data_IF_244339726582
#
_entry.id   IF_244339726582
#
_cell.length_a   1.000
_cell.length_b   1.000
_cell.length_c   1.000
_cell.angle_alpha   90.00
_cell.angle_beta   90.00
_cell.angle_gamma   90.00
#
_symmetry.space_group_name_H-M   'P 1'
#
loop_
_entity.id
_entity.type
_entity.pdbx_description
1 polymer ?
#
# COMPACT_ATOMS: atom_id res chain seq x y z
N UNK A 1 -25.17 13.79 11.64
CA UNK A 1 -25.28 14.24 10.56
C UNK A 1 -26.18 14.71 9.58
N UNK A 2 -25.93 15.79 8.73
CA UNK A 2 -26.50 16.67 8.35
C UNK A 2 -27.78 15.76 7.29
N UNK A 3 -29.20 16.90 7.51
CA UNK A 3 -30.09 16.24 6.87
C UNK A 3 -29.91 16.66 5.20
N UNK A 4 -30.58 16.01 4.06
CA UNK A 4 -30.82 16.30 2.75
C UNK A 4 -31.06 17.75 2.73
N UNK A 5 -32.50 18.30 3.33
CA UNK A 5 -33.07 19.08 3.04
C UNK A 5 -32.45 20.50 3.49
N UNK A 6 -31.54 20.27 4.68
CA UNK A 6 -31.00 21.34 4.98
C UNK A 6 -29.54 21.60 4.06
N UNK A 7 -28.87 20.46 3.71
CA UNK A 7 -27.94 20.28 2.73
C UNK A 7 -28.12 20.75 1.72
N UNK A 8 -29.47 20.94 0.87
CA UNK A 8 -30.09 21.13 -0.35
C UNK A 8 -30.44 22.89 -0.42
N UNK A 9 -30.63 23.20 0.53
CA UNK A 9 -31.08 24.89 0.74
C UNK A 9 -30.85 25.67 -0.38
N UNK A 10 -29.77 25.51 -0.66
CA UNK A 10 -28.90 26.29 -1.85
C UNK A 10 -28.82 25.83 -3.21
N UNK A 11 -29.68 24.94 -2.96
CA UNK A 11 -29.23 24.38 -4.65
C UNK A 11 -29.71 24.90 -5.73
N UNK A 12 -30.77 26.06 -5.58
CA UNK A 12 -31.56 26.30 -6.42
C UNK A 12 -32.28 26.46 -7.62
N UNK A 13 -32.32 26.81 -9.11
CA UNK A 13 -32.64 25.90 -9.80
C UNK A 13 -31.77 24.97 -10.80
N UNK A 14 -31.65 23.80 -10.36
CA UNK A 14 -30.84 23.20 -10.90
C UNK A 14 -31.93 22.21 -11.96
N UNK A 15 -31.27 21.49 -13.13
CA UNK A 15 -32.34 20.74 -13.79
C UNK A 15 -32.81 19.62 -12.86
N UNK A 16 -33.35 19.21 -13.49
CA UNK A 16 -34.17 17.80 -12.33
C UNK A 16 -33.04 16.70 -12.19
N UNK A 17 -32.83 16.09 -13.59
CA UNK A 17 -31.21 15.31 -13.15
C UNK A 17 -30.35 15.66 -12.51
N UNK A 18 -29.98 16.89 -12.31
CA UNK A 18 -28.88 17.31 -11.53
C UNK A 18 -29.13 17.09 -10.34
N UNK A 19 -30.95 17.46 -9.86
CA UNK A 19 -31.23 17.00 -8.65
C UNK A 19 -31.12 15.67 -7.81
N UNK A 20 -31.76 14.82 -8.78
CA UNK A 20 -31.63 13.48 -8.59
C UNK A 20 -30.18 13.18 -8.28
N UNK A 21 -29.42 13.46 -9.03
CA UNK A 21 -27.60 13.16 -8.66
C UNK A 21 -27.48 13.61 -7.30
N UNK A 22 -27.44 15.11 -6.99
CA UNK A 22 -27.44 15.47 -5.92
C UNK A 22 -28.17 14.82 -4.59
N UNK A 23 -28.88 14.27 -4.34
CA UNK A 23 -29.67 13.26 -3.23
C UNK A 23 -28.77 12.03 -3.37
N UNK A 24 -28.81 11.41 -4.80
CA UNK A 24 -28.13 10.22 -4.47
C UNK A 24 -26.63 10.25 -4.28
N UNK A 25 -25.72 10.99 -3.97
CA UNK A 25 -24.57 11.46 -4.13
C UNK A 25 -24.37 11.54 -2.65
N UNK A 26 -25.43 12.70 -1.73
CA UNK A 26 -25.40 13.04 -0.54
C UNK A 26 -25.71 11.66 0.26
N UNK A 27 -27.16 11.05 -0.16
CA UNK A 27 -27.17 9.91 0.72
C UNK A 27 -25.86 8.56 0.93
N UNK A 28 -25.47 8.68 -0.12
CA UNK A 28 -24.54 7.97 -0.40
C UNK A 28 -23.52 7.93 0.78
N UNK A 29 -22.86 9.23 0.56
CA UNK A 29 -21.85 10.14 1.72
C UNK A 29 -22.53 9.52 2.79
N UNK A 30 -23.80 10.08 3.58
CA UNK A 30 -23.98 9.51 4.60
C UNK A 30 -24.46 8.50 5.25
N UNK A 31 -24.62 7.95 4.26
CA UNK A 31 -24.59 6.28 4.57
C UNK A 31 -23.17 5.74 4.86
N UNK A 32 -22.07 6.05 4.29
CA UNK A 32 -20.61 5.65 4.28
C UNK A 32 -20.17 6.41 5.44
N UNK A 33 -20.61 7.15 6.17
CA UNK A 33 -20.51 8.29 7.26
C UNK A 33 -19.49 9.18 7.36
N UNK A 34 -19.55 10.02 5.67
CA UNK A 34 -19.00 11.11 5.35
C UNK A 34 -20.08 12.42 4.87
N UNK A 35 -19.61 12.93 6.03
CA UNK A 35 -20.94 14.25 6.31
C UNK A 35 -20.78 15.42 5.07
N UNK A 36 -21.72 15.49 4.06
CA UNK A 36 -21.96 16.54 3.32
C UNK A 36 -22.83 17.59 3.93
N UNK A 37 -22.52 18.74 4.19
CA UNK A 37 -22.68 19.35 5.02
C UNK A 37 -23.56 20.52 4.31
N UNK A 38 -23.57 21.42 2.95
CA UNK A 38 -24.15 21.47 2.33
C UNK A 38 -23.82 21.07 0.77
N UNK A 39 -24.79 21.96 -0.01
CA UNK A 39 -24.57 21.61 -1.57
C UNK A 39 -24.93 22.86 -1.99
N UNK A 40 -24.06 23.15 -3.32
CA UNK A 40 -24.36 24.55 -4.03
C UNK A 40 -24.84 23.54 -4.95
N UNK A 41 -25.69 24.71 -6.38
CA UNK A 41 -26.39 24.05 -7.66
C UNK A 41 -25.95 25.22 -8.29
N UNK A 42 -27.47 25.64 -8.87
CA UNK A 42 -27.58 26.93 -9.69
C UNK A 42 -27.18 28.16 -9.31
N UNK A 43 -26.48 29.00 -10.13
CA UNK A 43 -26.12 30.13 -9.71
C UNK A 43 -26.36 30.87 -11.41
N UNK A 44 -26.99 31.72 -10.61
CA UNK A 44 -27.92 33.34 -11.69
C UNK A 44 -27.04 33.96 -12.40
N UNK A 45 -25.84 34.15 -12.32
CA UNK A 45 -24.71 34.58 -12.47
C UNK A 45 -24.07 33.90 -13.37
N UNK A 46 -23.99 35.19 -15.11
CA UNK A 46 -23.96 34.52 -16.24
C UNK A 46 -22.23 33.96 -16.31
N UNK A 47 -21.30 34.53 -15.05
CA UNK A 47 -19.80 34.43 -15.27
C UNK A 47 -19.59 33.08 -14.94
N UNK A 48 -20.46 32.20 -13.98
CA UNK A 48 -20.38 31.18 -13.73
C UNK A 48 -20.82 30.05 -14.68
N UNK A 49 -20.63 30.04 -15.91
CA UNK A 49 -20.77 29.09 -16.98
C UNK A 49 -21.41 27.46 -16.38
N UNK A 50 -20.82 26.98 -15.62
CA UNK A 50 -21.19 25.16 -15.48
C UNK A 50 -22.68 25.45 -14.63
N UNK A 51 -22.56 26.17 -13.04
CA UNK A 51 -23.30 26.64 -12.77
C UNK A 51 -24.54 27.10 -13.36
N UNK A 52 -24.49 27.88 -13.87
CA UNK A 52 -25.84 29.17 -15.06
C UNK A 52 -26.25 27.69 -15.98
N UNK A 53 -25.65 26.78 -16.04
CA UNK A 53 -26.05 25.40 -16.98
C UNK A 53 -27.44 24.75 -16.05
N UNK A 54 -27.17 24.88 -14.52
CA UNK A 54 -28.18 23.79 -13.83
C UNK A 54 -27.39 22.69 -13.26
N UNK A 55 -25.86 22.09 -14.31
CA UNK A 55 -25.45 21.10 -14.50
C UNK A 55 -24.81 20.70 -13.46
N UNK A 56 -24.09 21.68 -12.61
CA UNK A 56 -23.01 22.05 -11.63
C UNK A 56 -23.54 21.22 -10.17
N UNK A 57 -22.53 20.56 -9.25
CA UNK A 57 -23.06 21.16 -8.16
C UNK A 57 -21.00 21.04 -7.32
N UNK A 58 -21.66 21.74 -6.50
CA UNK A 58 -20.51 21.25 -4.88
C UNK A 58 -21.08 20.94 -4.13
N UNK A 59 -20.22 20.23 -3.78
CA UNK A 59 -20.41 19.34 -2.55
C UNK A 59 -19.58 19.75 -1.24
N UNK A 60 -19.95 20.11 0.01
CA UNK A 60 -19.21 21.09 0.37
C UNK A 60 -19.01 19.75 1.42
N UNK A 61 -17.55 19.84 2.14
CA UNK A 61 -17.92 18.79 3.32
C UNK A 61 -16.32 19.62 4.06
N UNK A 62 -16.73 18.74 5.49
CA UNK A 62 -15.54 19.57 6.41
C UNK A 62 -14.37 18.69 6.66
N UNK A 63 -14.00 18.07 5.83
CA UNK A 63 -11.92 17.01 5.83
C UNK A 63 -12.06 16.83 4.67
N UNK A 64 -10.99 16.41 4.39
CA UNK A 64 -10.04 16.17 3.55
C UNK A 64 -10.68 13.65 3.17
N UNK A 65 -11.23 13.51 3.89
CA UNK A 65 -11.62 12.20 3.94
C UNK A 65 -12.75 11.97 3.14
N UNK A 66 -13.98 12.52 3.68
CA UNK A 66 -15.03 12.89 3.43
C UNK A 66 -14.96 13.97 1.46
N UNK A 67 -14.12 14.90 1.49
CA UNK A 67 -14.49 15.16 -0.05
C UNK A 67 -13.38 14.04 -0.95
N UNK A 68 -12.80 13.10 -0.64
CA UNK A 68 -11.83 12.15 -1.41
C UNK A 68 -12.87 11.32 -1.34
N UNK A 69 -13.77 10.49 -0.38
CA UNK A 69 -15.00 9.55 -0.83
C UNK A 69 -16.10 10.10 -1.43
N UNK A 70 -16.86 10.86 -1.31
CA UNK A 70 -17.62 12.14 -2.53
C UNK A 70 -16.96 11.96 -4.28
N UNK A 71 -15.22 12.41 -4.23
CA UNK A 71 -14.86 12.50 -5.67
C UNK A 71 -14.83 11.10 -6.43
N UNK A 72 -14.41 10.20 -5.34
CA UNK A 72 -14.71 8.53 -5.63
C UNK A 72 -15.86 7.79 -5.79
N UNK A 73 -16.79 8.38 -5.32
CA UNK A 73 -18.08 7.71 -5.19
C UNK A 73 -18.64 8.22 -6.60
N UNK A 74 -18.49 9.92 -6.85
CA UNK A 74 -18.95 10.10 -8.14
C UNK A 74 -18.22 9.89 -9.72
N UNK A 75 -16.67 9.61 -9.02
CA UNK A 75 -15.61 8.86 -10.27
C UNK A 75 -16.11 7.52 -10.93
N UNK A 76 -16.33 7.02 -10.21
CA UNK A 76 -16.44 5.29 -9.99
C UNK A 76 -18.12 4.96 -10.43
N UNK A 77 -18.83 6.46 -10.55
CA UNK A 77 -20.46 5.84 -11.19
C UNK A 77 -20.56 6.82 -12.09
N UNK A 78 -19.44 7.24 -12.80
CA UNK A 78 -19.43 8.62 -13.74
C UNK A 78 -19.87 8.30 -15.01
N UNK A 79 -20.42 6.90 -15.40
CA UNK A 79 -21.10 6.20 -16.76
C UNK A 79 -22.80 6.76 -15.99
N UNK A 80 -23.14 5.74 -15.64
CA UNK A 80 -24.51 6.36 -14.53
C UNK A 80 -25.02 7.60 -14.34
N UNK A 81 -24.03 8.59 -13.76
CA UNK A 81 -24.36 9.44 -13.26
C UNK A 81 -24.17 10.44 -14.46
N UNK A 82 -23.41 10.24 -15.83
CA UNK A 82 -22.94 11.35 -17.06
C UNK A 82 -22.60 11.99 -16.38
N UNK A 83 -21.20 11.74 -15.63
CA UNK A 83 -20.00 13.07 -15.55
C UNK A 83 -19.64 13.49 -16.16
N UNK A 84 -19.15 14.65 -16.50
CA UNK A 84 -18.30 15.30 -17.56
C UNK A 84 -16.65 15.56 -16.88
N UNK A 85 -17.12 15.96 -15.62
CA UNK A 85 -15.45 15.87 -15.08
C UNK A 85 -15.79 16.33 -13.51
N UNK A 86 -15.19 15.96 -12.71
CA UNK A 86 -15.37 16.23 -11.49
C UNK A 86 -13.60 17.00 -10.78
N UNK A 87 -13.35 17.75 -9.87
CA UNK A 87 -12.38 18.54 -9.64
C UNK A 87 -12.53 18.30 -7.71
N UNK A 88 -11.72 18.21 -7.37
CA UNK A 88 -11.21 18.01 -5.73
C UNK A 88 -9.46 17.92 -5.20
N UNK A 89 -9.44 19.44 -4.42
CA UNK A 89 -8.34 19.56 -4.28
C UNK A 89 -7.22 20.31 -5.07
N UNK A 90 -7.65 20.85 -6.02
CA UNK A 90 -6.69 21.22 -6.72
C UNK A 90 -6.45 20.38 -8.49
N UNK A 91 -7.12 19.45 -8.49
CA UNK A 91 -7.53 18.02 -9.46
C UNK A 91 -8.52 18.23 -9.80
N UNK A 92 -8.11 17.93 -11.43
CA UNK A 92 -9.55 17.62 -11.82
C UNK A 92 -9.52 16.44 -12.92
N UNK A 93 -10.28 15.68 -12.86
CA UNK A 93 -10.25 14.33 -13.55
C UNK A 93 -11.67 14.44 -14.96
N UNK A 94 -11.38 13.83 -15.85
CA UNK A 94 -12.78 14.23 -16.64
C UNK A 94 -12.79 13.30 -17.57
N UNK A 95 -13.84 12.60 -17.71
CA UNK A 95 -14.74 11.95 -19.00
C UNK A 95 -13.99 11.99 -20.27
N UNK A 96 -14.13 13.75 -20.48
CA UNK A 96 -14.01 14.31 -22.03
C UNK A 96 -12.31 14.70 -22.43
N UNK A 97 -11.93 15.23 -21.30
CA UNK A 97 -10.90 16.03 -21.92
C UNK A 97 -9.17 14.89 -21.24
N UNK A 98 -8.97 14.11 -22.28
CA UNK A 98 -8.18 13.18 -21.16
C UNK A 98 -8.10 12.36 -20.53
N UNK A 99 -9.84 11.83 -21.11
CA UNK A 99 -10.12 10.75 -19.60
C UNK A 99 -9.45 9.75 -18.92
N UNK A 100 -9.46 10.05 -17.47
CA UNK A 100 -9.00 9.39 -16.45
C UNK A 100 -8.04 9.64 -16.04
N UNK A 101 -7.52 10.83 -16.75
CA UNK A 101 -6.18 11.56 -16.24
C UNK A 101 -6.11 12.47 -14.81
N UNK A 102 -5.51 12.42 -13.91
CA UNK A 102 -5.98 13.20 -12.88
C UNK A 102 -4.61 14.26 -13.01
N UNK A 103 -5.42 15.87 -13.28
CA UNK A 103 -4.43 16.89 -13.87
C UNK A 103 -4.49 17.59 -12.22
N UNK A 104 -3.36 18.36 -12.79
CA UNK A 104 -3.28 19.36 -11.24
C UNK A 104 -3.76 20.54 -12.21
N UNK A 105 -4.54 21.47 -11.62
CA UNK A 105 -4.73 23.06 -11.67
C UNK A 105 -3.69 23.97 -11.62
N UNK A 106 -4.03 24.98 -12.16
CA UNK A 106 -3.52 26.41 -11.29
C UNK A 106 -4.24 26.82 -9.81
N UNK A 107 -3.07 27.17 -9.53
CA UNK A 107 -3.91 28.05 -8.29
C UNK A 107 -4.67 29.32 -8.42
N UNK A 108 -5.48 29.08 -7.99
CA UNK A 108 -6.90 30.61 -8.28
C UNK A 108 -6.99 31.38 -6.60
N UNK A 109 -6.02 31.17 -5.83
CA UNK A 109 -5.61 32.13 -5.16
C UNK A 109 -6.38 31.76 -3.37
N UNK A 110 -7.50 31.08 -3.71
CA UNK A 110 -7.90 31.13 -2.41
C UNK A 110 -8.78 29.56 -2.11
N UNK A 111 -9.00 28.92 -1.38
CA UNK A 111 -9.77 27.70 -0.70
C UNK A 111 -10.51 27.98 -1.64
N UNK A 112 -11.68 27.58 -1.47
CA UNK A 112 -12.95 27.95 -2.62
C UNK A 112 -12.51 27.60 -4.20
N UNK A 113 -11.72 28.68 -4.26
CA UNK A 113 -11.52 28.68 -6.19
C UNK A 113 -10.27 27.50 -6.21
N UNK A 114 -10.20 26.95 -5.25
CA UNK A 114 -8.75 25.50 -5.52
C UNK A 114 -9.92 24.36 -5.42
N UNK A 115 -10.94 24.62 -4.57
CA UNK A 115 -11.78 23.13 -4.91
C UNK A 115 -11.26 22.82 -3.65
N UNK A 116 -10.24 23.13 -2.16
CA UNK A 116 -10.29 22.78 -1.11
C UNK A 116 -11.15 22.18 -0.25
N UNK A 117 -12.54 22.95 -0.33
CA UNK A 117 -13.55 22.83 0.76
C UNK A 117 -14.77 22.09 0.33
N UNK A 118 -14.79 21.50 -1.07
CA UNK A 118 -15.88 21.06 -1.83
C UNK A 118 -15.11 20.32 -3.05
N UNK A 119 -16.04 19.48 -3.34
CA UNK A 119 -15.86 18.95 -4.63
C UNK A 119 -16.72 18.91 -5.17
N UNK A 120 -16.48 19.83 -6.49
CA UNK A 120 -17.17 20.14 -7.81
C UNK A 120 -17.20 19.05 -8.48
N UNK A 121 -18.45 18.68 -9.32
CA UNK A 121 -19.10 18.09 -10.02
C UNK A 121 -20.40 18.51 -11.45
N UNK A 122 -19.60 18.15 -12.82
CA UNK A 122 -19.99 18.61 -13.74
C UNK A 122 -20.52 17.86 -14.82
N UNK A 123 -22.07 17.71 -14.52
CA UNK A 123 -22.80 16.66 -15.42
C UNK A 123 -23.34 17.08 -16.82
N UNK A 124 -23.09 16.27 -17.59
CA UNK A 124 -24.22 16.04 -18.79
C UNK A 124 -25.36 16.28 -18.87
N UNK A 125 -25.94 16.80 -19.57
CA UNK A 125 -27.41 16.95 -20.26
C UNK A 125 -28.20 15.41 -20.24
N UNK A 126 -29.33 15.27 -20.19
CA UNK A 126 -30.21 14.09 -20.11
C UNK A 126 -30.25 13.19 -19.11
N UNK A 127 -30.84 12.07 -19.21
CA UNK A 127 -31.98 11.57 -17.93
C UNK A 127 -31.19 10.97 -16.61
N UNK A 128 -31.32 11.15 -15.70
CA UNK A 128 -30.44 10.34 -14.79
C UNK A 128 -30.82 8.79 -14.49
N UNK A 129 -29.64 7.73 -14.16
CA UNK A 129 -30.07 6.58 -14.03
C UNK A 129 -29.81 6.33 -12.17
N UNK A 130 -30.90 5.93 -11.68
CA UNK A 130 -30.86 5.50 -10.08
C UNK A 130 -29.76 4.14 -10.19
N UNK A 131 -29.44 4.02 -8.76
CA UNK A 131 -29.04 3.21 -8.60
C UNK A 131 -30.03 1.84 -8.15
N UNK A 132 -29.33 0.71 -8.74
CA UNK A 132 -30.29 -0.44 -9.15
C UNK A 132 -30.70 -0.55 -10.64
N UNK A 133 -30.69 0.58 -11.20
CA UNK A 133 -31.58 0.36 -12.70
C UNK A 133 -30.52 -0.27 -13.93
N UNK A 134 -30.58 -1.48 -13.96
CA UNK A 134 -30.33 -2.56 -14.79
C UNK A 134 -29.64 -2.46 -16.18
N UNK A 135 -29.41 -1.22 -16.54
CA UNK A 135 -29.45 -1.21 -18.18
C UNK A 135 -27.59 0.19 -18.24
N UNK A 136 -27.22 0.50 -16.77
CA UNK A 136 -25.87 1.00 -17.33
C UNK A 136 -24.48 0.16 -16.51
N UNK A 137 -23.76 0.50 -17.51
CA UNK A 137 -22.62 -0.67 -16.98
C UNK A 137 -21.85 0.30 -15.91
N UNK A 138 -21.85 -0.27 -15.02
CA UNK A 138 -21.15 0.26 -13.68
C UNK A 138 -19.51 -0.50 -14.18
N UNK A 139 -18.85 0.55 -14.76
CA UNK A 139 -17.30 -0.31 -15.16
C UNK A 139 -16.95 -0.59 -13.87
N UNK A 140 -17.04 -2.30 -13.55
CA UNK A 140 -16.55 -2.91 -12.81
C UNK A 140 -15.28 -2.47 -12.36
N UNK A 141 -14.92 -2.39 -10.98
CA UNK A 141 -13.56 -2.43 -10.27
C UNK A 141 -12.58 -3.05 -11.56
N UNK A 142 -11.29 -2.33 -11.77
CA UNK A 142 -10.71 -2.31 -12.94
C UNK A 142 -10.03 -4.07 -12.47
N UNK A 143 -9.72 -4.58 -13.16
CA UNK A 143 -9.87 -5.97 -12.82
C UNK A 143 -8.16 -5.57 -12.18
N UNK A 144 -7.83 -6.52 -11.14
CA UNK A 144 -6.47 -6.33 -10.07
C UNK A 144 -5.71 -6.97 -11.22
N UNK A 145 -4.88 -6.51 -12.22
CA UNK A 145 -4.30 -7.76 -13.11
C UNK A 145 -2.69 -8.05 -12.50
N UNK A 146 -2.40 -7.15 -11.55
CA UNK A 146 -1.01 -7.00 -10.51
C UNK A 146 -1.37 -7.22 -9.01
N UNK A 147 -0.46 -7.87 -8.85
CA UNK A 147 0.18 -7.81 -6.99
C UNK A 147 0.16 -6.81 -6.73
N UNK A 148 0.05 -6.29 -5.20
CA UNK A 148 0.57 -4.92 -4.60
C UNK A 148 1.94 -4.78 -4.64
N UNK A 149 2.74 -5.97 -4.46
CA UNK A 149 4.57 -5.90 -4.57
C UNK A 149 4.86 -5.55 -5.88
N UNK A 150 4.26 -5.68 -7.27
CA UNK A 150 4.43 -5.69 -8.44
C UNK A 150 3.69 -3.97 -8.30
N UNK A 151 3.49 -3.80 -8.09
CA UNK A 151 2.21 -1.78 -8.09
C UNK A 151 3.50 -1.32 -7.62
N UNK A 152 3.82 -1.85 -6.04
CA UNK A 152 4.84 -1.03 -5.23
C UNK A 152 6.46 -0.72 -6.44
N UNK A 153 6.62 -2.04 -6.90
CA UNK A 153 7.81 -1.70 -7.51
C UNK A 153 7.64 -0.87 -8.81
N UNK A 154 6.32 -0.61 -9.32
CA UNK A 154 6.23 0.34 -10.53
C UNK A 154 5.93 1.28 -10.07
N UNK A 155 5.72 1.85 -8.43
CA UNK A 155 5.47 3.36 -7.76
C UNK A 155 7.00 3.52 -8.00
N UNK A 156 7.79 2.48 -7.25
CA UNK A 156 9.36 2.93 -7.12
C UNK A 156 10.10 3.41 -8.49
N UNK A 157 9.39 2.39 -9.64
CA UNK A 157 9.98 2.77 -11.07
C UNK A 157 9.27 4.33 -12.04
N UNK A 158 8.22 5.55 -10.46
CA UNK A 158 7.75 6.29 -11.05
C UNK A 158 6.44 6.10 -11.68
N UNK A 159 6.95 5.26 -12.36
CA UNK A 159 4.91 4.79 -13.12
C UNK A 159 3.95 5.36 -12.95
N UNK A 160 3.38 5.73 -11.70
CA UNK A 160 2.57 6.08 -11.04
C UNK A 160 2.22 7.59 -10.88
N UNK A 161 3.59 8.39 -11.08
CA UNK A 161 3.43 9.99 -10.70
C UNK A 161 3.72 9.99 -9.36
N UNK A 162 3.94 10.74 -8.71
CA UNK A 162 3.84 11.24 -7.27
C UNK A 162 2.68 11.92 -6.44
N UNK A 163 2.51 11.74 -5.36
CA UNK A 163 1.50 12.39 -4.49
C UNK A 163 0.25 12.35 -4.21
N UNK A 164 -0.61 13.19 -4.73
CA UNK A 164 -2.13 12.81 -4.80
C UNK A 164 -2.10 12.57 -6.19
N UNK A 165 -1.36 12.80 -7.02
CA UNK A 165 -1.90 12.08 -8.84
C UNK A 165 -1.44 10.33 -8.44
N UNK A 166 -0.58 10.49 -7.59
CA UNK A 166 -0.11 8.61 -6.98
C UNK A 166 -1.43 7.84 -7.02
N UNK A 167 -1.63 8.52 -5.65
CA UNK A 167 -3.19 8.18 -5.07
C UNK A 167 -4.51 7.87 -5.74
N UNK A 168 -4.66 8.92 -6.71
CA UNK A 168 -5.81 8.85 -7.46
C UNK A 168 -5.57 7.79 -8.81
N UNK A 169 -4.54 7.85 -9.32
CA UNK A 169 -4.07 6.75 -10.23
C UNK A 169 -4.49 5.20 -9.66
N UNK A 170 -3.69 5.12 -8.35
CA UNK A 170 -3.92 3.61 -7.75
C UNK A 170 -5.11 3.80 -7.63
N UNK A 171 -6.15 4.02 -7.10
CA UNK A 171 -7.33 4.09 -6.76
C UNK A 171 -8.47 3.86 -7.72
N UNK A 172 -8.29 4.73 -8.83
CA UNK A 172 -8.83 4.46 -10.35
C UNK A 172 -8.63 3.31 -10.48
N UNK A 173 -7.61 2.47 -10.40
CA UNK A 173 -6.99 1.36 -11.11
C UNK A 173 -7.29 -0.10 -10.38
N UNK A 174 -8.15 0.65 -9.02
CA UNK A 174 -8.79 -0.57 -8.11
C UNK A 174 -7.88 -0.94 -6.85
N UNK A 175 -6.84 -0.34 -6.87
CA UNK A 175 -5.67 -0.66 -5.93
C UNK A 175 -5.80 0.39 -4.48
N UNK A 176 -5.86 -0.24 -3.54
CA UNK A 176 -5.10 0.48 -2.34
C UNK A 176 -4.41 1.52 -1.80
N UNK A 177 -3.97 2.42 -2.08
CA UNK A 177 -2.49 3.45 -2.35
C UNK A 177 -1.72 3.09 -0.88
N UNK A 178 -2.50 3.57 0.54
CA UNK A 178 -1.91 2.74 1.75
C UNK A 178 -1.37 1.33 1.48
N UNK A 179 -1.88 0.32 1.22
CA UNK A 179 -1.54 -0.99 1.09
C UNK A 179 -0.39 -0.79 0.42
N UNK A 180 -0.29 0.01 -1.06
CA UNK A 180 0.80 0.16 -1.63
C UNK A 180 2.14 0.69 -1.32
N UNK A 181 1.80 2.06 -0.20
CA UNK A 181 2.64 2.72 0.01
C UNK A 181 3.51 1.88 0.91
N UNK A 182 2.81 1.47 2.14
CA UNK A 182 3.43 0.26 3.10
C UNK A 182 4.61 -0.63 2.46
N UNK A 183 4.18 -1.32 1.41
CA UNK A 183 5.21 -2.08 0.32
C UNK A 183 6.03 -1.21 0.16
N UNK A 184 6.14 0.05 -0.42
CA UNK A 184 7.08 0.93 -0.78
C UNK A 184 7.77 1.23 0.30
N UNK A 185 7.36 1.48 1.35
CA UNK A 185 8.18 2.24 2.71
C UNK A 185 9.07 1.19 2.97
N UNK A 186 8.47 -0.34 2.75
CA UNK A 186 9.65 -1.64 3.37
C UNK A 186 10.25 -1.93 2.36
N UNK A 187 10.27 -1.39 1.01
CA UNK A 187 11.30 -1.96 0.38
C UNK A 187 12.37 -0.57 0.04
N UNK A 188 12.10 0.57 0.82
CA UNK A 188 12.88 1.95 0.68
C UNK A 188 13.78 1.64 1.84
N UNK A 189 12.95 1.06 2.82
CA UNK A 189 13.92 1.03 4.45
C UNK A 189 15.49 0.35 3.99
N UNK A 190 16.55 0.39 4.51
CA UNK A 190 17.91 0.03 4.34
C UNK A 190 17.93 -1.40 5.08
N UNK A 191 17.93 -2.16 4.25
CA UNK A 191 17.83 -3.50 5.01
C UNK A 191 18.98 -4.11 5.93
N UNK A 192 18.75 -4.41 6.97
CA UNK A 192 20.07 -4.45 7.66
C UNK A 192 20.78 -5.88 7.53
N UNK A 193 22.20 -5.89 7.20
CA UNK A 193 22.84 -7.10 6.98
C UNK A 193 22.62 -8.30 8.01
N UNK A 194 22.70 -9.32 7.14
CA UNK A 194 23.11 -10.31 7.87
C UNK A 194 23.74 -10.52 9.57
N UNK A 195 25.39 -9.74 9.11
CA UNK A 195 25.60 -9.85 10.20
C UNK A 195 25.06 -8.71 11.09
N UNK A 196 24.41 -7.84 11.13
CA UNK A 196 23.97 -6.81 12.24
C UNK A 196 22.29 -7.71 12.47
N UNK A 197 21.88 -8.65 11.72
CA UNK A 197 20.41 -9.19 12.45
C UNK A 197 20.92 -10.33 13.17
N UNK A 198 22.48 -10.76 12.76
CA UNK A 198 23.13 -12.08 14.08
C UNK A 198 23.24 -11.32 15.11
N UNK A 199 24.10 -10.23 14.99
CA UNK A 199 24.26 -9.56 16.70
C UNK A 199 23.16 -9.25 17.22
N UNK A 200 21.78 -8.68 16.40
CA UNK A 200 20.70 -8.92 17.06
C UNK A 200 19.93 -9.94 17.89
N UNK A 201 19.60 -11.47 17.23
CA UNK A 201 19.88 -12.26 17.32
C UNK A 201 20.55 -12.81 19.07
N UNK A 202 21.98 -11.99 18.81
CA UNK A 202 22.67 -12.74 19.70
C UNK A 202 22.48 -12.05 21.38
N UNK A 203 21.96 -10.51 20.84
CA UNK A 203 21.33 -9.33 21.94
C UNK A 203 20.03 -10.53 22.45
N UNK A 204 19.22 -10.87 22.09
CA UNK A 204 18.00 -11.57 22.51
C UNK A 204 16.77 -10.76 21.58
N UNK A 205 16.73 -9.67 21.09
CA UNK A 205 15.78 -8.82 20.22
C UNK A 205 15.30 -9.51 19.02
N UNK A 206 15.26 -11.02 18.80
CA UNK A 206 14.65 -11.77 18.18
C UNK A 206 13.97 -12.73 18.54
N UNK A 207 13.68 -13.18 19.96
CA UNK A 207 13.39 -13.99 20.53
C UNK A 207 13.95 -15.39 20.27
N UNK A 208 13.40 -17.06 20.32
CA UNK A 208 14.42 -18.07 20.76
C UNK A 208 13.30 -19.08 19.79
N UNK A 209 13.87 -20.13 19.23
CA UNK A 209 13.51 -20.90 18.77
C UNK A 209 12.59 -21.06 17.67
N UNK A 210 11.42 -21.53 17.51
CA UNK A 210 10.14 -21.21 15.96
C UNK A 210 9.32 -19.92 16.25
N UNK A 211 9.36 -19.09 17.84
CA UNK A 211 9.14 -17.46 17.63
C UNK A 211 10.48 -16.59 17.05
N UNK A 212 11.41 -16.90 16.96
CA UNK A 212 13.13 -16.48 16.12
C UNK A 212 12.65 -16.76 14.62
N UNK A 213 12.04 -17.62 14.19
CA UNK A 213 12.25 -18.40 12.99
C UNK A 213 11.10 -17.28 12.62
N UNK A 214 10.36 -17.89 12.38
CA UNK A 214 8.73 -17.33 12.19
C UNK A 214 8.62 -15.52 12.52
N UNK A 215 9.48 -14.72 13.26
CA UNK A 215 9.52 -13.36 13.35
C UNK A 215 10.83 -12.93 11.91
N UNK A 216 12.15 -13.65 11.91
CA UNK A 216 13.14 -13.74 10.97
C UNK A 216 12.28 -13.80 9.54
N UNK A 217 11.72 -15.12 9.22
CA UNK A 217 10.78 -14.96 7.95
C UNK A 217 9.76 -14.23 7.61
N UNK A 218 8.66 -13.49 9.03
CA UNK A 218 7.92 -12.39 8.31
C UNK A 218 9.11 -11.18 8.39
N UNK A 219 9.58 -10.87 8.63
CA UNK A 219 10.60 -9.57 8.13
C UNK A 219 11.75 -10.07 6.98
N UNK A 220 11.44 -10.80 6.15
CA UNK A 220 12.22 -10.89 5.21
C UNK A 220 13.49 -11.76 5.12
N UNK A 221 13.63 -12.46 6.36
CA UNK A 221 15.02 -12.66 6.25
C UNK A 221 15.36 -14.35 6.19
N UNK A 222 16.61 -15.01 5.79
CA UNK A 222 16.32 -16.58 5.66
C UNK A 222 17.10 -16.67 6.75
N UNK A 223 16.47 -17.34 7.80
CA UNK A 223 16.81 -18.01 9.44
C UNK A 223 18.14 -18.81 9.58
N UNK A 224 17.78 -19.58 8.68
CA UNK A 224 19.56 -20.79 8.48
C UNK A 224 21.02 -20.03 8.21
N UNK A 225 20.22 -18.45 7.39
CA UNK A 225 21.39 -18.02 7.01
C UNK A 225 21.83 -17.37 7.98
N UNK A 226 20.90 -16.69 8.99
CA UNK A 226 21.07 -15.74 10.04
C UNK A 226 21.50 -16.48 10.72
N UNK A 227 21.07 -17.51 11.66
CA UNK A 227 21.50 -18.44 12.44
C UNK A 227 23.31 -18.93 12.01
N UNK A 228 23.59 -19.47 11.09
CA UNK A 228 24.89 -19.57 10.36
C UNK A 228 25.90 -18.41 10.84
N UNK A 229 25.29 -17.56 10.87
CA UNK A 229 26.19 -16.15 11.10
C UNK A 229 26.41 -16.18 12.55
N UNK A 230 25.37 -16.29 13.36
CA UNK A 230 25.60 -16.22 14.80
C UNK A 230 25.88 -16.55 15.54
N UNK A 231 25.85 -18.21 14.49
CA UNK A 231 26.94 -19.63 14.68
C UNK A 231 28.60 -19.08 14.68
N UNK A 232 28.32 -18.46 13.77
CA UNK A 232 30.47 -18.20 13.22
C UNK A 232 30.69 -16.71 14.23
N UNK A 233 29.61 -15.76 14.65
CA UNK A 233 29.68 -14.86 15.56
C UNK A 233 30.19 -15.28 16.79
N UNK A 234 29.43 -16.73 17.23
CA UNK A 234 29.68 -16.90 18.90
C UNK A 234 30.72 -18.14 19.02
N UNK A 235 31.43 -18.18 17.98
CA UNK A 235 32.54 -19.24 17.77
C UNK A 235 32.19 -20.50 17.76
N UNK A 236 30.55 -20.82 17.37
CA UNK A 236 30.26 -22.04 17.71
C UNK A 236 29.88 -23.40 16.86
N UNK A 237 30.35 -22.54 15.20
CA UNK A 237 30.81 -23.35 14.26
C UNK A 237 32.17 -23.45 13.71
N UNK A 238 33.27 -23.69 14.36
CA UNK A 238 34.24 -24.42 13.58
C UNK A 238 34.08 -25.60 14.28
N UNK A 239 33.00 -26.33 13.71
CA UNK A 239 33.58 -27.86 13.42
C UNK A 239 35.26 -27.88 12.83
N UNK A 240 35.51 -28.35 13.80
CA UNK A 240 37.49 -28.89 13.65
C UNK A 240 37.56 -30.32 12.27
N UNK A 241 38.04 -29.69 11.91
CA UNK A 241 38.05 -30.51 10.26
C UNK A 241 39.60 -31.39 10.68
N UNK A 242 38.64 -32.84 10.05
CA UNK A 242 39.74 -34.03 10.62
C UNK A 242 41.26 -33.33 10.33
N UNK A 243 41.90 -32.90 9.88
CA UNK A 243 43.42 -32.41 9.90
C UNK A 243 43.39 -31.52 11.26
N UNK A 244 42.66 -30.84 11.73
CA UNK A 244 42.85 -29.83 12.74
C UNK A 244 42.74 -31.03 14.27
N UNK A 245 41.49 -31.94 14.09
CA UNK A 245 41.40 -32.98 15.03
C UNK A 245 42.39 -34.03 14.74
N UNK A 246 43.47 -34.60 13.82
CA UNK A 246 44.56 -35.09 13.26
C UNK A 246 45.58 -34.81 14.53
N UNK A 247 45.55 -33.22 14.32
CA UNK A 247 47.11 -32.36 15.03
C UNK A 247 46.11 -32.52 16.21
N UNK A 248 45.08 -32.39 17.02
CA UNK A 248 44.90 -32.40 18.68
C UNK A 248 44.81 -34.30 18.95
N UNK A 249 44.90 -35.05 17.86
CA UNK A 249 45.20 -36.42 19.20
C UNK A 249 46.48 -36.54 18.78
N UNK A 250 47.17 -36.47 17.69
CA UNK A 250 48.60 -36.49 17.97
C UNK A 250 49.24 -35.89 18.98
N UNK A 251 48.31 -34.42 19.82
CA UNK A 251 48.64 -33.83 20.78
C UNK A 251 48.27 -34.36 21.96
N UNK A 252 47.47 -35.51 22.13
CA UNK A 252 46.49 -36.09 23.11
C UNK A 252 45.41 -36.07 23.57
N UNK A 253 45.07 -34.23 22.91
CA UNK A 253 44.11 -33.57 23.50
C UNK A 253 42.55 -34.55 23.56
N UNK A 254 42.37 -35.77 22.94
CA UNK A 254 41.53 -36.51 22.48
C UNK A 254 41.67 -38.02 23.52
N UNK A 255 42.87 -38.28 23.97
CA UNK A 255 42.95 -39.45 24.71
C UNK A 255 43.49 -40.47 23.83
N UNK A 256 43.38 -41.91 24.35
CA UNK A 256 43.96 -43.11 23.38
C UNK A 256 43.01 -43.87 23.36
N UNK A 257 42.89 -45.17 22.19
CA UNK A 257 42.67 -46.07 22.48
C UNK A 257 40.96 -46.02 22.09
N UNK A 258 39.95 -46.46 22.66
CA UNK A 258 38.79 -46.57 22.63
C UNK A 258 38.07 -45.61 23.35
N UNK A 259 39.01 -44.88 24.18
CA UNK A 259 38.31 -43.42 24.66
C UNK A 259 38.41 -42.05 23.74
N UNK A 260 39.19 -42.13 22.78
CA UNK A 260 39.33 -41.18 21.88
C UNK A 260 38.35 -41.75 20.65
N UNK A 261 37.84 -42.69 20.27
CA UNK A 261 36.90 -43.04 19.38
C UNK A 261 35.70 -42.31 20.11
N UNK A 262 35.63 -42.73 20.93
CA UNK A 262 33.97 -42.36 21.96
C UNK A 262 33.91 -41.28 22.13
N UNK A 263 35.08 -39.88 22.46
CA UNK A 263 35.04 -38.79 22.35
C UNK A 263 34.76 -38.28 21.25
N UNK A 264 35.32 -38.39 20.23
CA UNK A 264 35.67 -38.00 18.95
C UNK A 264 33.97 -38.11 17.97
N UNK A 265 33.14 -39.26 18.59
CA UNK A 265 31.84 -39.97 18.15
C UNK A 265 30.88 -39.20 18.64
N UNK A 266 31.05 -38.88 20.44
CA UNK A 266 29.93 -38.11 21.01
C UNK A 266 30.07 -36.74 20.81
N UNK A 267 31.00 -35.96 20.28
CA UNK A 267 31.40 -34.85 19.73
C UNK A 267 30.72 -34.88 18.25
N UNK A 268 30.31 -35.53 17.49
CA UNK A 268 29.75 -36.03 16.26
C UNK A 268 31.08 -36.09 15.20
N UNK A 269 31.60 -36.00 15.66
CA UNK A 269 32.61 -36.54 14.42
C UNK A 269 33.01 -37.72 14.22
N UNK A 270 34.00 -37.77 12.85
CA UNK A 270 34.23 -39.02 12.40
C UNK A 270 35.06 -39.89 12.41
N UNK A 271 35.39 -40.33 14.02
CA UNK A 271 36.62 -40.87 14.24
C UNK A 271 37.50 -41.81 13.83
N UNK A 272 37.10 -42.70 12.76
CA UNK A 272 37.72 -43.42 11.72
C UNK A 272 38.23 -42.66 10.75
N UNK A 273 38.09 -41.12 10.33
CA UNK A 273 38.41 -40.24 9.30
C UNK A 273 39.24 -39.65 9.98
N UNK A 274 39.31 -39.63 11.23
CA UNK A 274 40.35 -38.59 11.92
C UNK A 274 41.78 -39.79 12.50
N UNK A 275 41.62 -41.08 12.62
CA UNK A 275 42.53 -41.24 13.08
C UNK A 275 43.12 -42.34 11.52
N UNK A 276 42.93 -42.41 10.76
CA UNK A 276 43.11 -42.26 9.02
C UNK A 276 44.19 -40.86 8.76
N UNK A 277 43.86 -39.55 9.26
CA UNK A 277 44.46 -38.84 9.08
C UNK A 277 46.23 -38.36 9.94
N UNK A 278 45.45 -39.05 11.15
CA UNK A 278 46.40 -39.32 12.22
C UNK A 278 47.59 -40.56 11.11
N UNK A 279 47.38 -41.71 11.39
CA UNK A 279 48.19 -42.58 10.47
C UNK A 279 48.81 -41.97 9.66
N UNK A 280 48.15 -41.01 8.67
CA UNK A 280 48.54 -40.57 7.17
C UNK A 280 50.21 -39.47 7.74
N UNK A 281 49.75 -38.62 8.84
CA UNK A 281 50.96 -37.86 9.60
C UNK A 281 52.07 -38.51 10.09
N UNK A 282 52.03 -39.74 10.71
CA UNK A 282 52.67 -40.48 11.12
C UNK A 282 53.30 -41.85 10.63
N UNK A 283 53.07 -41.55 8.97
CA UNK A 283 54.07 -42.52 8.10
C UNK A 283 55.34 -41.49 7.79
#
# INVERSE_FOLDING_TARGET
MTTYAHASSKLGNVAGPTKDRSKEIFDAAQKAGHDVWFMWGYDGNASNTEHHSGRALDFMVKNHAAGQWVRDYIWRNRARLRLQHVIWEQHITSTVTSPGAVRKMADRGNTTANHMDHVHALFFTGTYQAPGSDKAPVDPPPKKTKTNDQIADEVLAGKWGNGYVRVQRLRSSGYNPTAIQKIVDRKLMPRKTVAQIASEVIDGKWGNGTNRVTRLTKAGYNSDTVQKEVNRLLGVNSRKTVHQLASEVIHGDWGSGEVRVQRLTRAGYNAKAVQAEVNRRLK
#
